data_IF_508159957343
#
_entry.id   IF_508159957343
#
_cell.length_a   1.000
_cell.length_b   1.000
_cell.length_c   1.000
_cell.angle_alpha   90.00
_cell.angle_beta   90.00
_cell.angle_gamma   90.00
#
_symmetry.space_group_name_H-M   'P 1'
#
loop_
_entity.id
_entity.type
_entity.pdbx_description
1 polymer ?
#
# COMPACT_ATOMS: atom_id res chain seq x y z
N UNK A 1 -18.21 -10.47 53.45
CA UNK A 1 -17.95 -10.09 52.33
C UNK A 1 -16.53 -9.20 52.42
N UNK A 2 -15.55 -10.30 51.46
CA UNK A 2 -14.21 -10.05 50.86
C UNK A 2 -14.06 -10.33 49.71
N UNK A 3 -13.88 -9.12 49.09
CA UNK A 3 -12.47 -9.58 47.65
C UNK A 3 -12.53 -10.59 47.12
N UNK A 4 -13.88 -10.39 45.77
CA UNK A 4 -12.97 -12.04 44.36
C UNK A 4 -12.68 -10.37 43.65
N UNK A 5 -11.71 -10.12 42.91
CA UNK A 5 -11.20 -9.64 41.95
C UNK A 5 -9.92 -9.95 41.84
N UNK A 6 -9.94 -11.66 41.48
CA UNK A 6 -8.64 -11.69 40.74
C UNK A 6 -8.66 -11.55 39.36
N UNK A 7 -7.34 -11.00 38.78
CA UNK A 7 -7.35 -10.19 37.58
C UNK A 7 -7.72 -11.00 36.50
N UNK A 8 -8.57 -10.98 35.92
CA UNK A 8 -9.00 -11.58 34.53
C UNK A 8 -8.42 -11.72 33.48
N UNK A 9 -7.58 -12.66 33.12
CA UNK A 9 -6.53 -12.62 31.66
C UNK A 9 -6.68 -11.08 30.76
N UNK A 10 -5.21 -10.66 30.70
CA UNK A 10 -5.31 -9.86 29.67
C UNK A 10 -4.83 -10.94 28.43
N UNK A 11 -5.81 -11.58 27.86
CA UNK A 11 -5.98 -11.72 25.99
C UNK A 11 -5.74 -11.23 25.20
N UNK A 12 -4.08 -10.99 25.60
CA UNK A 12 -3.25 -10.25 24.11
C UNK A 12 -3.86 -10.68 22.90
N UNK A 13 -5.23 -10.43 22.62
CA UNK A 13 -5.36 -10.45 20.94
C UNK A 13 -4.67 -9.70 20.40
N UNK A 14 -3.26 -9.83 19.89
CA UNK A 14 -2.48 -9.32 18.86
C UNK A 14 -3.11 -10.38 17.60
N UNK A 15 -4.50 -10.04 17.06
CA UNK A 15 -4.90 -10.18 15.96
C UNK A 15 -3.74 -9.44 15.08
N UNK A 16 -2.92 -10.12 14.42
CA UNK A 16 -1.86 -9.79 13.54
C UNK A 16 -2.75 -9.51 12.80
N UNK A 17 -2.36 -8.27 11.64
CA UNK A 17 -2.80 -7.36 10.87
C UNK A 17 -2.25 -8.09 9.98
N UNK A 18 -2.58 -9.29 9.19
CA UNK A 18 -2.20 -10.06 8.28
C UNK A 18 -2.38 -9.27 6.75
N UNK A 19 -1.56 -8.17 6.75
CA UNK A 19 -1.51 -7.18 5.56
C UNK A 19 -1.12 -8.71 4.60
N UNK A 20 -2.08 -8.87 3.79
CA UNK A 20 -2.19 -9.72 2.72
C UNK A 20 -0.20 -9.52 1.90
N UNK A 21 0.07 -10.28 1.59
CA UNK A 21 1.60 -9.93 1.36
C UNK A 21 1.10 -9.69 -0.46
N UNK A 22 1.13 -8.48 -0.87
CA UNK A 22 1.32 -8.42 -2.12
C UNK A 22 2.10 -9.55 -3.31
N UNK A 23 1.19 -9.63 -4.14
CA UNK A 23 2.48 -10.25 -5.38
C UNK A 23 2.92 -9.72 -6.24
N UNK A 24 3.79 -9.99 -7.13
CA UNK A 24 4.87 -9.13 -7.88
C UNK A 24 3.73 -8.34 -9.03
N UNK A 25 2.33 -9.38 -9.67
CA UNK A 25 1.52 -8.52 -10.17
C UNK A 25 0.77 -7.45 -9.57
N UNK A 26 0.47 -7.51 -8.15
CA UNK A 26 -0.18 -6.73 -7.80
C UNK A 26 0.94 -5.50 -7.51
N UNK A 27 2.08 -5.63 -7.13
CA UNK A 27 2.83 -4.45 -6.99
C UNK A 27 3.25 -3.76 -8.51
N UNK A 28 3.01 -4.31 -9.55
CA UNK A 28 3.16 -3.50 -10.90
C UNK A 28 1.77 -2.72 -11.09
N UNK A 29 0.41 -2.77 -10.55
CA UNK A 29 -0.63 -2.66 -10.47
C UNK A 29 -0.09 -1.23 -9.67
N UNK A 30 0.60 -1.49 -8.33
CA UNK A 30 0.49 -0.50 -7.53
C UNK A 30 1.58 0.48 -8.11
N UNK A 31 2.84 0.02 -8.87
CA UNK A 31 3.82 1.26 -9.44
C UNK A 31 2.98 2.10 -10.31
N UNK A 32 1.83 1.57 -11.01
CA UNK A 32 1.09 2.15 -11.68
C UNK A 32 0.19 3.54 -11.21
N UNK A 33 -0.81 2.81 -9.92
CA UNK A 33 -1.47 3.99 -9.26
C UNK A 33 -0.57 5.08 -8.59
N UNK A 34 0.70 4.41 -8.15
CA UNK A 34 1.50 5.90 -7.42
C UNK A 34 2.24 6.54 -8.47
N UNK A 35 2.66 5.70 -9.63
CA UNK A 35 2.92 6.59 -10.41
C UNK A 35 1.38 8.07 -10.89
N UNK A 36 0.74 7.84 -11.70
CA UNK A 36 -0.72 8.87 -11.43
C UNK A 36 -0.57 9.77 -10.15
N UNK A 37 -0.46 8.86 -9.31
CA UNK A 37 -0.48 10.09 -7.52
C UNK A 37 0.51 11.04 -7.39
N UNK A 38 1.77 10.70 -8.34
CA UNK A 38 3.18 11.68 -7.87
C UNK A 38 2.61 12.64 -9.06
N UNK A 39 2.56 12.01 -10.58
CA UNK A 39 2.35 13.16 -11.46
C UNK A 39 1.23 14.49 -11.05
N UNK A 40 -0.18 13.96 -10.43
CA UNK A 40 -1.35 14.44 -10.70
C UNK A 40 -1.84 14.90 -9.44
N UNK A 41 -0.98 14.48 -8.11
CA UNK A 41 -1.56 15.03 -7.07
C UNK A 41 -0.56 15.00 -5.97
N UNK A 42 -0.61 15.09 -5.15
CA UNK A 42 0.87 15.23 -4.11
C UNK A 42 1.50 14.36 -3.56
N UNK A 43 1.39 13.46 -4.51
CA UNK A 43 2.38 12.01 -4.65
C UNK A 43 2.48 11.40 -3.45
N UNK A 44 3.71 10.57 -2.86
CA UNK A 44 3.48 9.61 -1.76
C UNK A 44 4.55 10.46 -0.29
N UNK A 45 4.13 9.75 0.82
CA UNK A 45 4.70 10.29 2.07
C UNK A 45 6.33 9.94 2.21
N UNK A 46 7.17 10.01 2.68
CA UNK A 46 8.70 9.62 3.07
C UNK A 46 8.27 8.21 3.65
N UNK A 47 7.17 7.75 4.66
CA UNK A 47 7.00 6.00 4.88
C UNK A 47 6.39 5.61 3.76
N UNK A 48 5.69 6.11 2.74
CA UNK A 48 5.10 5.59 1.68
C UNK A 48 5.74 5.73 0.23
N UNK A 49 7.07 6.06 0.35
CA UNK A 49 8.41 5.87 -0.51
C UNK A 49 9.25 4.74 0.07
N UNK A 50 9.29 4.82 1.09
CA UNK A 50 10.13 3.65 1.82
C UNK A 50 9.34 2.16 1.86
N UNK A 51 8.44 2.15 1.89
CA UNK A 51 7.35 0.79 1.98
C UNK A 51 7.43 0.48 0.98
N UNK A 52 7.14 1.64 -0.59
CA UNK A 52 7.09 1.15 -1.70
C UNK A 52 8.49 0.49 -2.16
N UNK A 53 9.87 1.05 -2.15
CA UNK A 53 11.21 0.41 -2.41
C UNK A 53 11.07 -0.81 -1.60
N UNK A 54 10.72 -1.11 -0.29
CA UNK A 54 10.17 -2.24 0.49
C UNK A 54 9.91 -3.58 -0.49
N UNK A 55 8.76 -2.95 -0.90
CA UNK A 55 7.65 -3.91 -1.80
C UNK A 55 8.64 -3.90 -3.01
N UNK A 56 9.49 -3.17 -3.86
CA UNK A 56 9.91 -3.42 -5.20
C UNK A 56 11.46 -4.75 -4.90
N UNK A 57 11.79 -4.60 -3.67
CA UNK A 57 12.82 -5.29 -3.10
C UNK A 57 12.57 -6.28 -2.98
N UNK A 58 10.86 -6.46 -2.70
CA UNK A 58 10.59 -8.09 -2.00
C UNK A 58 10.63 -8.94 -2.97
N UNK A 59 10.00 -8.73 -4.59
CA UNK A 59 10.06 -9.32 -5.82
C UNK A 59 11.10 -9.00 -6.76
N UNK A 60 12.41 -8.29 -6.26
CA UNK A 60 13.33 -8.67 -7.37
C UNK A 60 13.12 -6.90 -8.22
N UNK A 61 12.12 -6.25 -8.01
CA UNK A 61 11.79 -5.78 -9.05
C UNK A 61 12.67 -3.96 -8.99
N UNK A 62 13.33 -4.28 -7.87
CA UNK A 62 14.14 -2.51 -7.48
C UNK A 62 15.42 -2.40 -8.42
N UNK A 63 15.75 -3.98 -9.00
CA UNK A 63 17.07 -4.34 -10.26
C UNK A 63 16.48 -3.66 -11.60
N UNK A 64 15.29 -3.29 -11.44
CA UNK A 64 14.29 -3.04 -12.97
C UNK A 64 14.45 -1.68 -12.95
N UNK A 65 14.39 -0.79 -14.12
CA UNK A 65 14.15 0.48 -14.35
C UNK A 65 13.07 1.02 -13.72
N UNK A 66 12.45 2.13 -12.95
CA UNK A 66 11.71 2.02 -12.82
C UNK A 66 10.46 2.58 -14.33
N UNK A 67 10.99 3.33 -15.30
CA UNK A 67 10.02 3.31 -16.18
C UNK A 67 10.46 2.04 -17.05
N UNK A 68 10.76 1.36 -16.63
CA UNK A 68 10.48 -0.57 -17.56
C UNK A 68 9.46 -0.95 -16.56
N UNK A 69 9.39 -0.41 -15.57
CA UNK A 69 8.17 -1.34 -14.52
C UNK A 69 6.66 -0.38 -15.17
N UNK A 70 7.04 0.66 -15.07
CA UNK A 70 5.64 2.01 -15.58
C UNK A 70 5.27 1.23 -16.92
N UNK A 71 5.80 0.54 -17.95
CA UNK A 71 5.00 0.56 -19.17
C UNK A 71 4.84 -1.02 -19.11
N UNK A 72 4.98 -1.31 -17.78
CA UNK A 72 4.13 -2.72 -17.96
C UNK A 72 2.55 -2.73 -18.10
N UNK A 73 1.90 -3.56 -18.86
CA UNK A 73 0.39 -4.13 -18.93
C UNK A 73 -0.69 -3.45 -17.04
N UNK A 74 -0.03 -4.25 -16.80
CA UNK A 74 -0.59 -4.04 -15.21
C UNK A 74 -0.32 -2.77 -14.58
N UNK A 75 0.71 -2.22 -14.86
CA UNK A 75 1.36 -0.82 -14.49
C UNK A 75 0.30 0.11 -15.19
N UNK A 76 0.06 0.12 -16.36
CA UNK A 76 -0.85 0.98 -17.37
C UNK A 76 -1.98 0.83 -16.97
N UNK A 77 -2.85 -0.40 -16.06
CA UNK A 77 -4.00 -0.58 -15.73
C UNK A 77 -4.24 0.25 -14.83
N UNK A 78 -3.24 -0.38 -13.46
CA UNK A 78 -3.05 0.67 -12.63
C UNK A 78 -3.19 2.50 -12.82
N UNK A 79 -2.69 2.81 -13.28
CA UNK A 79 -2.65 4.28 -13.75
C UNK A 79 -3.71 4.61 -14.15
N UNK A 80 -4.51 3.93 -15.30
CA UNK A 80 -5.96 4.31 -16.26
C UNK A 80 -7.21 4.16 -14.75
N UNK A 81 -6.75 2.93 -13.71
CA UNK A 81 -8.00 3.02 -12.81
C UNK A 81 -7.09 3.95 -11.98
N UNK A 82 -6.27 4.83 -11.36
CA UNK A 82 -6.12 5.90 -10.81
C UNK A 82 -6.38 7.05 -12.09
N UNK A 83 -6.31 7.27 -12.69
CA UNK A 83 -7.11 8.37 -13.47
C UNK A 83 -8.70 8.22 -13.18
N UNK A 84 -9.13 7.32 -12.91
CA UNK A 84 -11.00 7.17 -13.19
C UNK A 84 -11.33 7.55 -11.86
N UNK A 85 -10.37 7.60 -10.99
CA UNK A 85 -11.06 7.55 -9.65
C UNK A 85 -10.04 9.04 -9.09
N UNK A 86 -9.41 9.40 -10.17
CA UNK A 86 -8.62 10.53 -9.74
C UNK A 86 -8.17 11.15 -8.18
N UNK A 87 -7.53 12.19 -8.03
CA UNK A 87 -6.92 11.94 -6.60
C UNK A 87 -7.50 11.85 -4.94
N UNK A 88 -8.82 11.97 -5.08
CA UNK A 88 -9.30 11.73 -4.04
C UNK A 88 -9.87 10.63 -3.89
N UNK A 89 -10.10 9.97 -4.66
CA UNK A 89 -10.81 8.72 -5.07
C UNK A 89 -9.68 6.97 -5.20
N UNK A 90 -8.50 7.88 -5.08
CA UNK A 90 -7.34 7.13 -5.43
C UNK A 90 -6.81 6.85 -3.97
N UNK A 91 -6.88 7.86 -3.19
CA UNK A 91 -6.35 7.66 -1.89
C UNK A 91 -7.16 7.23 -0.71
N UNK A 92 -8.59 7.02 -1.29
CA UNK A 92 -9.91 6.55 -0.08
C UNK A 92 -9.73 5.08 -0.96
N UNK A 93 -9.36 4.48 -2.17
CA UNK A 93 -9.26 3.26 -2.26
C UNK A 93 -7.88 2.43 -1.82
N UNK A 94 -6.57 3.49 -1.74
CA UNK A 94 -5.69 2.97 -0.94
C UNK A 94 -5.52 3.04 0.57
N UNK A 95 -7.09 3.67 1.30
CA UNK A 95 -7.21 3.59 2.73
C UNK A 95 -7.94 2.11 2.82
N UNK A 96 -8.59 2.02 2.29
CA UNK A 96 -9.58 0.23 2.02
C UNK A 96 -8.28 -0.62 1.86
N UNK A 97 -7.48 -0.33 1.44
CA UNK A 97 -5.99 -1.72 1.62
C UNK A 97 -5.30 -1.46 2.31
N UNK A 98 -5.36 -0.33 3.02
CA UNK A 98 -4.29 -0.20 4.47
C UNK A 98 -3.54 0.66 3.86
N UNK A 99 -3.37 1.19 3.28
CA UNK A 99 -1.94 2.10 2.31
C UNK A 99 -2.03 3.61 2.49
N UNK A 100 -3.46 3.79 2.73
CA UNK A 100 -3.84 5.24 2.69
C UNK A 100 -2.91 6.33 3.10
N UNK A 101 -2.78 5.65 4.35
CA UNK A 101 -1.23 6.66 5.50
C UNK A 101 -0.02 6.67 4.82
N UNK A 102 0.20 6.15 3.62
CA UNK A 102 1.36 6.40 3.01
C UNK A 102 1.20 7.34 1.52
N UNK A 103 0.23 8.13 1.53
CA UNK A 103 -0.26 8.96 0.66
C UNK A 103 -0.36 10.48 1.17
N UNK A 104 0.39 11.48 0.24
CA UNK A 104 -0.03 12.79 1.38
C UNK A 104 -1.05 13.07 0.90
#
# INVERSE_FOLDING_TARGET
MHNMKKILAITLLTSTLSAQALSPNEMLVVVGAVKYYNENCAGLNHAGVKQMNKGLKRFDMDKTPLPILERNPLAISGYQTAVKFGCMGTKREAHKAGYGQYIN
#
